data_IF_081369618429
#
_entry.id   IF_081369618429
#
_cell.length_a   1.000
_cell.length_b   1.000
_cell.length_c   1.000
_cell.angle_alpha   90.00
_cell.angle_beta   90.00
_cell.angle_gamma   90.00
#
_symmetry.space_group_name_H-M   'P 1'
#
loop_
_entity.id
_entity.type
_entity.pdbx_description
1 polymer ?
#
# COMPACT_ATOMS: atom_id res chain seq x y z
N UNK A 1 3.92 -11.39 2.43
CA UNK A 1 3.02 -11.09 1.66
C UNK A 1 1.68 -10.99 2.08
N UNK A 2 0.76 -12.43 2.05
CA UNK A 2 -0.41 -12.66 2.48
C UNK A 2 -0.93 -12.11 4.19
N UNK A 3 0.21 -11.66 4.65
CA UNK A 3 0.24 -11.24 6.18
C UNK A 3 -0.54 -9.93 6.00
N UNK A 4 -0.32 -9.02 5.36
CA UNK A 4 -0.95 -7.76 4.87
C UNK A 4 -2.84 -7.87 4.90
N UNK A 5 -2.65 -8.58 3.47
CA UNK A 5 -3.99 -8.94 3.28
C UNK A 5 -4.98 -9.46 4.36
N UNK A 6 -4.75 -9.78 5.54
CA UNK A 6 -5.45 -10.80 6.20
C UNK A 6 -5.52 -9.91 7.12
N UNK A 7 -5.16 -8.46 7.62
CA UNK A 7 -6.01 -7.63 7.97
C UNK A 7 -7.18 -7.03 7.56
N UNK A 8 -8.35 -7.12 8.34
CA UNK A 8 -8.95 -6.38 7.79
C UNK A 8 -9.62 -5.19 7.02
N UNK A 9 -10.23 -4.93 6.02
CA UNK A 9 -10.54 -3.20 5.75
C UNK A 9 -11.71 -2.83 6.15
N UNK A 10 -10.91 -1.53 6.66
CA UNK A 10 -11.94 -0.91 7.21
C UNK A 10 -11.93 0.69 6.76
N UNK A 11 -12.96 1.14 5.92
CA UNK A 11 -12.99 1.97 5.29
C UNK A 11 -13.25 3.19 6.55
N UNK A 12 -12.82 4.44 6.57
CA UNK A 12 -12.05 5.86 7.36
C UNK A 12 -13.79 6.27 7.56
N UNK A 13 -14.87 6.29 6.60
CA UNK A 13 -16.10 6.92 6.89
C UNK A 13 -17.32 5.78 7.75
N UNK A 14 -16.48 4.61 7.80
CA UNK A 14 -17.00 3.91 8.82
C UNK A 14 -16.74 4.21 10.08
N UNK A 15 -15.61 4.80 10.51
CA UNK A 15 -15.64 5.23 12.01
C UNK A 15 -15.85 6.48 12.20
N UNK A 16 -16.49 7.25 11.05
CA UNK A 16 -17.33 8.28 11.24
C UNK A 16 -16.35 9.62 11.27
N UNK A 17 -15.02 9.24 10.90
CA UNK A 17 -14.48 10.46 9.90
C UNK A 17 -14.59 11.07 9.06
N UNK A 18 -14.63 12.36 8.92
CA UNK A 18 -15.07 13.18 7.75
C UNK A 18 -13.95 13.48 6.58
N UNK A 19 -12.88 12.76 7.20
CA UNK A 19 -11.91 12.98 6.22
C UNK A 19 -11.17 11.65 5.89
N UNK A 20 -10.40 11.82 5.12
CA UNK A 20 -9.32 10.46 4.56
C UNK A 20 -8.22 10.86 5.59
N UNK A 21 -7.60 9.75 6.79
CA UNK A 21 -6.67 9.50 7.26
C UNK A 21 -5.81 8.56 7.91
N UNK A 22 -4.66 8.75 7.08
CA UNK A 22 -3.75 7.73 6.71
C UNK A 22 -2.35 7.78 8.19
N UNK A 23 -2.79 6.28 8.58
CA UNK A 23 -2.41 5.66 9.79
C UNK A 23 -1.08 5.40 9.92
N UNK A 24 0.02 5.42 10.76
CA UNK A 24 1.24 4.70 10.59
C UNK A 24 1.15 3.04 10.81
N UNK A 25 2.16 2.59 10.01
CA UNK A 25 2.35 0.94 10.34
C UNK A 25 2.24 0.40 11.48
N UNK A 26 2.52 1.25 12.87
CA UNK A 26 2.01 0.90 14.36
C UNK A 26 0.60 0.98 14.37
N UNK A 27 0.22 1.76 14.04
CA UNK A 27 -1.19 2.45 14.93
C UNK A 27 -2.10 1.25 13.89
N UNK A 28 -1.91 0.77 12.37
CA UNK A 28 -2.81 0.54 11.48
C UNK A 28 -2.88 -1.40 12.28
N UNK A 29 -1.48 -1.88 12.32
CA UNK A 29 -1.25 -2.71 13.39
C UNK A 29 -2.18 -3.15 14.65
N UNK A 30 -2.37 -1.99 15.20
CA UNK A 30 -2.71 -1.69 16.61
C UNK A 30 -4.30 -2.00 16.65
N UNK A 31 -4.89 -1.23 15.39
CA UNK A 31 -6.15 -0.99 15.54
C UNK A 31 -6.73 -2.28 14.69
N UNK A 32 -5.86 -2.70 14.12
CA UNK A 32 -6.12 -4.47 13.23
C UNK A 32 -7.10 -4.08 12.30
N UNK A 33 -7.16 -3.09 11.61
CA UNK A 33 -8.11 -2.38 10.23
C UNK A 33 -7.88 -1.62 9.55
N UNK A 34 -7.89 -1.08 8.55
CA UNK A 34 -7.25 0.09 8.17
C UNK A 34 -8.18 -0.09 6.44
N UNK A 35 -7.37 0.38 5.25
CA UNK A 35 -7.97 0.98 4.30
C UNK A 35 -6.76 0.70 2.79
N UNK A 36 -6.86 0.81 1.78
CA UNK A 36 -5.86 0.87 0.74
C UNK A 36 -4.68 0.98 1.42
N UNK A 37 -4.99 2.47 1.39
CA UNK A 37 -3.23 3.53 2.17
C UNK A 37 -2.84 2.65 3.20
N UNK A 38 -3.40 2.13 4.16
CA UNK A 38 -2.70 1.42 5.16
C UNK A 38 -2.28 0.25 5.02
N UNK A 39 -2.59 -0.30 4.54
CA UNK A 39 -2.35 -1.62 3.92
C UNK A 39 -1.23 -1.67 2.70
N UNK A 40 -1.16 -0.79 2.15
CA UNK A 40 0.06 -0.24 0.87
C UNK A 40 1.06 0.45 1.34
N UNK A 41 0.74 1.18 2.57
CA UNK A 41 2.17 1.31 3.48
C UNK A 41 2.98 0.43 4.11
N UNK A 42 2.02 -0.29 4.67
CA UNK A 42 2.71 -1.40 5.61
C UNK A 42 3.68 -2.51 4.74
N UNK A 43 2.77 -2.79 3.70
CA UNK A 43 3.55 -3.40 2.25
C UNK A 43 4.49 -3.07 2.05
N UNK A 44 4.74 -2.03 1.59
CA UNK A 44 5.72 -1.26 0.94
C UNK A 44 6.76 -1.00 1.79
N UNK A 45 6.28 -0.77 3.35
CA UNK A 45 7.45 -0.97 4.15
C UNK A 45 8.24 -2.36 4.49
N UNK A 46 7.42 -2.89 4.46
CA UNK A 46 8.05 -4.26 4.35
C UNK A 46 8.92 -4.87 3.13
N UNK A 47 8.43 -4.47 2.43
CA UNK A 47 9.23 -4.70 0.96
C UNK A 47 10.61 -4.57 0.99
N UNK A 48 10.77 -2.62 0.93
CA UNK A 48 11.55 -1.90 1.25
C UNK A 48 12.89 -2.36 2.36
N UNK A 49 12.16 -3.03 3.46
CA UNK A 49 13.13 -3.77 4.62
C UNK A 49 13.94 -5.06 4.04
N UNK A 50 12.88 -5.87 3.54
CA UNK A 50 13.49 -7.12 2.48
C UNK A 50 14.51 -6.37 1.09
N UNK A 51 15.07 -4.95 1.30
CA UNK A 51 16.05 -4.83 -0.01
C UNK A 51 14.93 -4.67 -1.31
N UNK A 52 13.96 -4.65 -1.41
CA UNK A 52 13.34 -4.87 -3.16
C UNK A 52 13.51 -3.42 -3.44
N UNK A 53 12.98 -2.84 -4.45
CA UNK A 53 12.66 -1.70 -5.07
C UNK A 53 11.24 -1.27 -5.13
N UNK A 54 10.49 -0.94 -4.02
CA UNK A 54 8.87 -0.70 -3.91
C UNK A 54 8.53 0.48 -3.64
N UNK A 55 7.45 0.83 -4.30
CA UNK A 55 6.91 2.23 -4.25
C UNK A 55 5.08 2.12 -3.85
N UNK A 56 4.65 2.73 -2.80
CA UNK A 56 2.83 2.75 -3.30
C UNK A 56 2.58 3.86 -4.44
N UNK A 57 1.74 3.16 -5.23
CA UNK A 57 0.76 3.54 -6.40
C UNK A 57 -0.58 4.33 -5.94
N UNK A 58 -0.36 5.67 -5.72
CA UNK A 58 -1.67 6.01 -6.01
C UNK A 58 -2.81 6.22 -6.94
N UNK A 59 -3.88 6.00 -7.21
CA UNK A 59 -4.54 5.60 -8.21
C UNK A 59 -5.99 5.98 -8.33
N UNK A 60 -6.83 5.17 -9.53
CA UNK A 60 -8.17 4.57 -9.37
C UNK A 60 -8.50 3.08 -9.70
N UNK A 61 -8.74 2.59 -8.73
CA UNK A 61 -9.38 1.04 -9.50
C UNK A 61 -10.82 0.95 -9.75
N UNK A 62 -11.44 -0.23 -10.66
CA UNK A 62 -12.34 -0.72 -10.72
C UNK A 62 -13.02 -1.85 -10.06
N UNK A 63 -13.44 -1.86 -9.31
CA UNK A 63 -14.60 -1.32 -8.23
C UNK A 63 -14.56 -0.07 -7.35
N UNK A 64 -13.11 -0.19 -7.31
CA UNK A 64 -12.32 0.37 -5.81
C UNK A 64 -12.46 1.86 -5.39
N UNK A 65 -12.76 2.62 -6.86
CA UNK A 65 -12.65 3.90 -6.45
C UNK A 65 -11.04 4.42 -6.18
N UNK A 66 -10.85 5.67 -5.84
CA UNK A 66 -9.67 5.92 -5.54
C UNK A 66 -8.76 5.00 -4.56
N UNK A 67 -7.53 4.21 -4.65
CA UNK A 67 -6.71 3.50 -3.99
C UNK A 67 -5.31 3.54 -4.26
N UNK A 68 -5.15 2.62 -3.01
CA UNK A 68 -2.99 2.26 -3.36
C UNK A 68 -2.74 1.26 -3.38
N UNK A 69 -2.20 0.99 -4.32
CA UNK A 69 -1.42 -0.50 -4.46
C UNK A 69 0.29 -0.09 -3.94
N UNK A 70 0.82 -1.77 -4.45
CA UNK A 70 2.54 -1.51 -3.84
C UNK A 70 3.20 -1.64 -5.43
N UNK A 71 4.32 -0.96 -6.01
CA UNK A 71 4.82 -1.17 -7.33
C UNK A 71 5.93 -1.56 -6.93
N UNK A 72 6.45 -3.28 -6.84
CA UNK A 72 7.68 -3.61 -6.99
C UNK A 72 8.49 -3.18 -8.60
N UNK A 73 9.40 -3.28 -8.67
CA UNK A 73 10.52 -3.31 -10.14
C UNK A 73 11.19 -4.27 -9.71
N UNK A 74 11.25 -4.75 -11.18
CA UNK A 74 12.35 -5.92 -11.71
C UNK A 74 12.96 -5.02 -12.59
N UNK A 75 13.90 -6.40 -12.71
CA UNK A 75 15.17 -6.21 -14.29
C UNK A 75 14.60 -5.43 -15.57
N UNK A 76 13.38 -5.93 -15.78
CA UNK A 76 12.71 -5.44 -16.91
C UNK A 76 11.66 -4.64 -16.52
N UNK A 77 11.40 -3.30 -17.17
CA UNK A 77 9.89 -3.06 -16.99
C UNK A 77 8.73 -3.54 -17.11
N UNK A 78 8.84 -4.54 -18.27
CA UNK A 78 7.40 -5.48 -18.25
C UNK A 78 6.75 -6.78 -17.04
N UNK A 79 8.15 -6.83 -16.51
CA UNK A 79 7.95 -7.67 -15.14
C UNK A 79 7.82 -6.82 -14.11
N UNK A 80 7.79 -5.81 -13.82
CA UNK A 80 7.29 -4.92 -12.69
C UNK A 80 6.09 -5.22 -12.32
N UNK A 81 5.64 -5.27 -11.21
CA UNK A 81 4.66 -5.84 -10.37
C UNK A 81 3.60 -5.14 -9.58
N UNK A 82 2.63 -4.96 -9.73
CA UNK A 82 1.55 -4.24 -9.11
C UNK A 82 0.89 -5.27 -8.12
N UNK A 83 0.96 -4.79 -6.73
CA UNK A 83 0.62 -5.07 -5.24
C UNK A 83 -0.97 -4.89 -4.64
N UNK A 84 -1.88 -5.11 -5.19
CA UNK A 84 -3.42 -4.82 -4.22
C UNK A 84 -3.27 -5.30 -3.14
N UNK A 85 -2.58 -4.38 -2.07
CA UNK A 85 -2.38 -4.76 -0.83
C UNK A 85 -3.20 -5.70 0.22
N UNK A 86 -4.51 -5.39 -0.04
CA UNK A 86 -6.10 -5.43 0.61
C UNK A 86 -6.57 -6.93 0.09
N UNK A 87 -6.15 -7.29 -1.03
CA UNK A 87 -7.14 -7.97 -1.44
C UNK A 87 -5.44 -9.45 -1.79
N UNK A 88 -4.21 -8.96 -1.14
CA UNK A 88 -3.59 -9.85 -1.15
C UNK A 88 -2.99 -10.34 -2.70
N UNK A 89 -3.45 -9.54 -4.15
CA UNK A 89 -3.35 -10.40 -5.22
C UNK A 89 -2.37 -9.64 -6.15
N UNK A 90 -1.65 -10.28 -7.01
CA UNK A 90 -0.46 -9.60 -7.49
C UNK A 90 -0.06 -9.84 -8.88
N UNK A 91 -0.37 -8.42 -9.87
CA UNK A 91 -0.43 -8.15 -11.06
C UNK A 91 0.91 -7.88 -12.22
N UNK A 92 1.38 -7.96 -12.91
CA UNK A 92 1.78 -7.56 -13.94
C UNK A 92 1.26 -5.92 -14.39
N UNK A 93 2.20 -5.40 -14.09
CA UNK A 93 1.69 -4.18 -14.92
C UNK A 93 1.16 -3.83 -16.40
N UNK A 94 1.31 -4.89 -17.43
CA UNK A 94 1.02 -5.29 -18.64
C UNK A 94 -0.04 -6.07 -18.15
N UNK A 95 -0.89 -6.67 -17.02
CA UNK A 95 -1.92 -7.35 -17.07
C UNK A 95 -3.38 -6.78 -17.05
N UNK A 96 -4.09 -7.49 -18.12
CA UNK A 96 -5.15 -6.53 -18.71
C UNK A 96 -6.34 -6.46 -17.96
N UNK A 97 -6.14 -7.76 -17.06
CA UNK A 97 -7.29 -7.96 -15.80
C UNK A 97 -6.92 -7.24 -14.36
N UNK A 98 -6.13 -6.17 -14.65
CA UNK A 98 -5.72 -5.76 -13.04
C UNK A 98 -6.81 -4.29 -12.88
N UNK A 99 -7.27 -4.62 -11.65
CA UNK A 99 -8.07 -3.47 -11.69
C UNK A 99 -8.14 -2.09 -11.43
N UNK A 100 -6.47 -1.60 -11.25
CA UNK A 100 -6.31 -0.39 -11.55
C UNK A 100 -6.56 0.11 -13.17
N UNK A 101 -6.95 1.08 -12.73
CA UNK A 101 -7.53 1.89 -13.99
C UNK A 101 -6.54 3.09 -14.36
N UNK A 102 -6.22 3.64 -13.71
CA UNK A 102 -5.29 5.22 -13.78
C UNK A 102 -4.18 4.89 -12.36
N UNK A 103 -3.35 5.75 -12.79
CA UNK A 103 -1.93 5.81 -11.43
C UNK A 103 -2.02 7.55 -11.87
N UNK A 104 -1.91 8.46 -10.44
CA UNK A 104 -1.43 9.48 -10.50
C UNK A 104 -0.20 9.89 -9.75
N UNK A 105 -0.04 9.15 -8.89
CA UNK A 105 1.58 9.59 -8.38
C UNK A 105 2.04 7.82 -7.76
N UNK A 106 3.63 8.16 -7.82
CA UNK A 106 3.84 7.29 -6.55
C UNK A 106 5.06 7.36 -6.11
N UNK A 107 4.73 7.02 -4.67
CA UNK A 107 6.16 7.20 -4.24
C UNK A 107 6.82 6.26 -3.11
N UNK A 108 8.03 6.54 -2.13
CA UNK A 108 8.81 5.71 -1.47
C UNK A 108 9.47 6.67 0.09
N UNK A 109 10.16 5.75 0.38
CA UNK A 109 10.54 6.64 1.86
C UNK A 109 11.82 7.53 1.19
N UNK A 110 11.54 8.08 0.09
CA UNK A 110 13.12 8.95 -0.70
C UNK A 110 12.12 10.18 -1.37
N UNK A 111 11.00 9.98 -1.94
CA UNK A 111 10.42 10.72 -3.00
C UNK A 111 9.40 10.39 -3.30
N UNK A 112 8.43 11.45 -3.85
CA UNK A 112 7.03 11.37 -4.37
C UNK A 112 7.70 11.48 -6.04
N UNK A 113 6.82 11.05 -6.85
CA UNK A 113 6.81 10.67 -8.19
C UNK A 113 5.32 11.08 -9.09
N UNK A 114 5.24 12.81 -9.39
CA UNK A 114 3.61 12.39 -10.10
C UNK A 114 4.12 12.24 -11.17
N UNK A 115 2.91 11.58 -12.01
CA UNK A 115 2.90 11.17 -12.95
C UNK A 115 2.60 12.04 -14.10
N UNK A 116 3.39 12.57 -15.02
CA UNK A 116 3.25 13.39 -16.22
C UNK A 116 3.17 13.31 -17.42
N UNK A 117 3.22 11.48 -17.90
CA UNK A 117 3.12 11.33 -19.25
C UNK A 117 1.40 11.47 -19.70
N UNK A 118 1.01 11.13 -20.69
CA UNK A 118 0.05 11.89 -21.74
C UNK A 118 -1.62 10.65 -21.08
N UNK A 119 -1.14 9.38 -20.80
CA UNK A 119 -1.61 8.32 -20.22
C UNK A 119 -1.51 7.98 -18.73
N UNK A 120 -2.37 7.72 -17.87
CA UNK A 120 -2.68 7.48 -16.49
C UNK A 120 -2.99 5.51 -16.68
N UNK A 121 -3.33 5.01 -17.48
CA UNK A 121 -3.52 3.81 -17.21
C UNK A 121 -1.94 2.81 -17.79
N UNK A 122 -1.91 2.00 -16.27
CA UNK A 122 -1.14 1.43 -16.33
C UNK A 122 -0.10 0.32 -17.09
N UNK A 123 -0.76 -0.36 -17.82
CA UNK A 123 -0.26 -0.91 -19.14
C UNK A 123 0.57 0.03 -20.00
N UNK A 124 -0.06 0.94 -20.26
CA UNK A 124 0.71 2.52 -21.06
C UNK A 124 1.91 3.56 -20.61
N UNK A 125 1.94 3.47 -19.15
CA UNK A 125 2.97 4.07 -18.41
C UNK A 125 3.92 3.59 -18.66
N UNK A 126 5.13 4.21 -18.90
CA UNK A 126 6.89 4.17 -18.69
C UNK A 126 7.10 4.23 -17.57
N UNK A 127 7.47 3.33 -16.77
CA UNK A 127 7.42 2.89 -15.31
C UNK A 127 9.20 3.69 -15.04
N UNK A 128 9.68 4.51 -15.79
CA UNK A 128 11.03 4.60 -15.78
C UNK A 128 11.05 5.71 -14.52
N UNK A 129 10.93 5.89 -13.55
CA UNK A 129 10.90 7.09 -12.87
C UNK A 129 11.60 7.92 -12.73
N UNK A 130 13.31 7.74 -13.00
CA UNK A 130 14.21 8.90 -12.97
C UNK A 130 14.35 9.50 -14.00
N UNK A 131 13.42 9.24 -14.97
CA UNK A 131 12.69 10.51 -16.20
C UNK A 131 11.53 11.35 -15.94
N UNK A 132 12.38 12.89 -15.89
CA UNK A 132 11.67 13.67 -15.04
C UNK A 132 10.25 14.16 -16.31
N UNK A 133 10.82 13.53 -17.48
CA UNK A 133 9.88 14.08 -18.86
C UNK A 133 8.08 13.29 -18.63
N UNK A 134 8.30 12.33 -17.82
CA UNK A 134 7.58 10.86 -17.25
C UNK A 134 6.91 11.17 -16.40
N UNK A 135 7.86 11.56 -15.32
CA UNK A 135 7.38 11.34 -13.48
C UNK A 135 8.46 12.04 -12.91
N UNK A 136 7.63 13.32 -12.62
CA UNK A 136 7.92 14.77 -12.20
C UNK A 136 8.24 14.42 -10.62
N UNK A 137 9.81 14.31 -10.25
CA UNK A 137 10.14 14.14 -8.76
C UNK A 137 9.41 15.26 -7.96
N UNK A 138 8.77 15.30 -6.45
CA UNK A 138 8.77 16.35 -5.72
C UNK A 138 9.84 16.93 -5.19
N UNK A 139 10.84 16.25 -4.96
CA UNK A 139 12.04 16.52 -4.24
C UNK A 139 12.89 16.43 -5.16
N UNK A 140 14.38 17.70 -5.54
CA UNK A 140 15.13 17.69 -6.60
C UNK A 140 15.38 19.00 -7.24
N UNK A 141 16.02 19.09 -8.61
CA UNK A 141 16.20 20.02 -8.59
C UNK A 141 15.53 21.35 -8.93
N UNK A 142 14.47 20.36 -9.99
CA UNK A 142 13.46 20.80 -10.84
C UNK A 142 12.17 21.33 -9.65
N UNK A 143 12.16 20.83 -8.35
CA UNK A 143 11.11 20.59 -7.19
C UNK A 143 11.64 21.44 -5.99
N UNK A 144 11.57 21.15 -5.04
CA UNK A 144 11.66 21.06 -3.71
C UNK A 144 13.28 20.22 -3.09
N UNK A 145 13.60 21.03 -2.23
CA UNK A 145 15.16 20.38 -1.95
C UNK A 145 14.21 19.39 -0.58
N UNK A 146 14.50 18.37 -0.81
CA UNK A 146 14.87 17.39 0.66
C UNK A 146 14.75 17.65 1.76
N UNK A 147 13.70 17.49 2.88
CA UNK A 147 13.65 18.03 3.89
C UNK A 147 14.94 17.72 4.66
N UNK A 148 15.75 18.55 5.40
CA UNK A 148 17.03 18.57 6.58
C UNK A 148 16.49 17.91 7.83
N UNK A 149 14.81 18.04 7.86
CA UNK A 149 14.25 18.23 9.26
C UNK A 149 13.37 17.12 9.35
N UNK A 150 12.46 16.84 8.13
CA UNK A 150 11.02 16.17 8.10
C UNK A 150 11.69 14.89 8.38
N UNK A 151 11.58 13.85 9.46
CA UNK A 151 11.82 12.55 9.79
C UNK A 151 10.02 12.18 9.49
N UNK A 152 10.53 10.67 8.96
CA UNK A 152 9.20 9.93 8.69
C UNK A 152 8.74 9.46 10.49
N UNK A 153 6.93 9.99 10.22
CA UNK A 153 6.49 9.41 11.52
C UNK A 153 6.23 8.18 11.77
N UNK A 154 6.38 7.44 10.50
CA UNK A 154 6.93 5.78 10.43
C UNK A 154 7.38 5.31 11.70
N UNK A 155 7.30 4.48 12.73
CA UNK A 155 8.46 3.65 13.39
C UNK A 155 9.37 3.24 13.07
N UNK A 156 10.25 3.49 13.56
CA UNK A 156 11.59 2.24 12.39
C UNK A 156 11.84 1.05 12.48
N UNK A 157 11.12 0.45 13.91
CA UNK A 157 11.01 -1.12 13.90
C UNK A 157 9.84 -1.08 14.43
N UNK A 158 8.89 -2.21 14.02
CA UNK A 158 7.06 -2.67 14.23
C UNK A 158 8.00 -3.55 15.42
N UNK A 159 7.28 -3.44 16.42
CA UNK A 159 7.38 -4.50 18.04
C UNK A 159 5.91 -5.54 17.34
N UNK A 160 6.42 -6.68 16.77
CA UNK A 160 5.48 -8.16 16.97
C UNK A 160 5.62 -8.22 18.44
N UNK A 161 4.49 -8.77 18.99
CA UNK A 161 4.59 -9.63 20.08
C UNK A 161 3.76 -10.79 19.63
N UNK A 162 4.06 -11.83 19.99
CA UNK A 162 3.24 -13.27 19.92
C UNK A 162 2.60 -13.48 20.54
N UNK A 163 0.86 -13.40 20.13
CA UNK A 163 0.07 -13.86 20.82
C UNK A 163 0.05 -14.99 22.04
N UNK A 164 0.09 -14.58 23.34
CA UNK A 164 -0.30 -16.18 23.79
C UNK A 164 -1.23 -17.22 23.32
N UNK A 165 -1.04 -18.69 23.69
CA UNK A 165 -1.96 -20.23 23.15
C UNK A 165 -2.92 -20.18 23.78
N UNK A 166 -2.76 -19.15 25.08
CA UNK A 166 -3.84 -18.95 26.22
C UNK A 166 -5.25 -18.18 25.62
N UNK A 167 -4.85 -16.81 24.59
CA UNK A 167 -6.16 -15.72 24.45
C UNK A 167 -5.96 -16.29 22.60
N UNK A 168 -5.37 -16.75 22.30
CA UNK A 168 -5.59 -17.81 20.75
C UNK A 168 -6.75 -18.68 21.01
N UNK A 169 -6.34 -19.77 22.18
CA UNK A 169 -7.80 -20.62 22.35
C UNK A 169 -9.19 -19.96 22.55
N UNK A 170 -8.75 -19.07 23.77
CA UNK A 170 -10.49 -18.06 23.84
C UNK A 170 -11.26 -17.67 22.70
N UNK A 171 -9.94 -17.03 22.26
CA UNK A 171 -10.79 -16.29 20.31
C UNK A 171 -11.28 -17.80 19.69
N UNK A 172 -10.70 -18.81 19.11
CA UNK A 172 -10.87 -19.80 18.74
C UNK A 172 -12.58 -20.30 19.33
N UNK A 173 -12.37 -20.65 20.95
CA UNK A 173 -13.70 -21.37 21.11
C UNK A 173 -15.23 -20.21 20.94
N UNK A 174 -14.94 -18.92 20.97
CA UNK A 174 -15.66 -17.89 20.61
C UNK A 174 -16.35 -18.01 19.25
N UNK A 175 -15.19 -17.84 18.07
CA UNK A 175 -15.94 -17.82 17.13
C UNK A 175 -16.33 -19.45 16.38
N UNK A 176 -16.07 -20.64 17.62
CA UNK A 176 -16.35 -22.05 17.27
C UNK A 176 -18.00 -21.58 18.20
N UNK A 177 -18.12 -21.06 18.97
CA UNK A 177 -19.61 -20.86 19.79
C UNK A 177 -20.58 -19.87 18.76
N UNK A 178 -20.06 -18.95 18.15
CA UNK A 178 -21.13 -18.08 17.60
C UNK A 178 -21.36 -18.82 16.09
N UNK A 179 -20.35 -19.76 15.55
CA UNK A 179 -20.59 -20.17 14.37
C UNK A 179 -21.80 -21.33 14.56
N UNK A 180 -21.66 -21.91 15.49
CA UNK A 180 -22.58 -22.72 16.06
C UNK A 180 -24.01 -22.78 16.46
N UNK A 181 -24.39 -21.08 16.77
CA UNK A 181 -25.84 -20.45 17.34
C UNK A 181 -26.05 -19.99 15.99
N UNK A 182 -25.47 -19.86 14.75
CA UNK A 182 -26.01 -19.51 13.24
C UNK A 182 -26.45 -20.33 12.66
N UNK A 183 -26.35 -21.74 12.86
CA UNK A 183 -27.10 -22.95 12.47
C UNK A 183 -28.14 -23.43 13.26
#
# INVERSE_FOLDING_TARGET
>A
LRFVSLIPYLDDSSLGAKLDVWNTSDSFLELCAGDSEEHAVLLCNYLLHEGKEAYVVLGTGIPEGETAYVLTKETSSRDHRLWNASSGRVYSVADSALPLSSVGCVFNDRNVWANVQSSSRPDLLDWHLMDATKWRPFFGPKGYPPPRTLQSVQTATLRYRRTSEEHRKEVEREVEGRLQQEI
#
